data_IF_478848696791
#
_entry.id   IF_478848696791
#
_cell.length_a   1.000
_cell.length_b   1.000
_cell.length_c   1.000
_cell.angle_alpha   90.00
_cell.angle_beta   90.00
_cell.angle_gamma   90.00
#
_symmetry.space_group_name_H-M   'P 1'
#
loop_
_entity.id
_entity.type
_entity.pdbx_description
1 polymer ?
#
# COMPACT_ATOMS: atom_id res chain seq x y z
N UNK A 1 -9.19 -0.39 15.29
CA UNK A 1 -9.40 0.65 14.39
C UNK A 1 -9.19 0.27 12.75
N UNK A 2 -7.77 -0.60 13.05
CA UNK A 2 -7.55 -1.45 11.60
C UNK A 2 -8.47 -2.00 10.85
N UNK A 3 -9.80 -3.16 11.89
CA UNK A 3 -10.81 -3.98 11.75
C UNK A 3 -12.33 -3.52 10.84
N UNK A 4 -12.23 -2.81 10.61
CA UNK A 4 -13.15 -1.74 9.98
C UNK A 4 -12.60 -1.39 8.08
N UNK A 5 -11.12 -1.75 7.80
CA UNK A 5 -11.22 -1.81 6.42
C UNK A 5 -10.82 -3.45 6.07
N UNK A 6 -12.39 -3.65 5.42
CA UNK A 6 -12.11 -4.74 4.66
C UNK A 6 -10.61 -5.69 4.02
N UNK A 7 -10.25 -4.47 3.34
CA UNK A 7 -8.91 -4.83 2.26
C UNK A 7 -7.73 -4.99 2.69
N UNK A 8 -7.62 -5.08 4.12
CA UNK A 8 -6.39 -5.47 4.45
C UNK A 8 -5.84 -6.79 5.09
N UNK A 9 -4.45 -7.24 4.89
CA UNK A 9 -4.11 -8.23 4.64
C UNK A 9 -3.47 -8.20 6.30
N UNK A 10 -3.75 -9.61 7.07
CA UNK A 10 -3.48 -9.55 8.38
C UNK A 10 -3.69 -8.88 9.10
N UNK A 11 -4.68 -8.30 9.90
CA UNK A 11 -5.70 -7.11 10.01
C UNK A 11 -5.94 -7.49 11.70
N UNK A 12 -5.61 -9.28 11.89
CA UNK A 12 -5.34 -9.85 13.51
C UNK A 12 -4.18 -9.77 14.32
N UNK A 13 -2.91 -9.65 13.31
CA UNK A 13 -1.36 -9.40 13.58
C UNK A 13 -1.35 -8.32 14.87
N UNK A 14 -0.75 -8.60 15.85
CA UNK A 14 -0.42 -7.96 16.91
C UNK A 14 0.92 -6.97 16.86
N UNK A 15 1.67 -6.97 15.35
CA UNK A 15 2.54 -6.19 14.99
C UNK A 15 2.00 -4.77 14.41
N UNK A 16 2.82 -3.75 14.29
CA UNK A 16 2.52 -2.71 13.53
C UNK A 16 2.30 -2.41 12.37
N UNK A 17 1.13 -1.16 12.03
CA UNK A 17 1.02 -1.16 10.67
C UNK A 17 2.08 -0.68 9.87
N UNK A 18 1.91 -1.09 8.76
CA UNK A 18 3.00 -0.35 7.72
C UNK A 18 2.26 0.48 6.62
N UNK A 19 2.22 1.86 6.21
CA UNK A 19 2.09 2.59 5.25
C UNK A 19 3.17 2.73 4.63
N UNK A 20 3.92 2.03 3.65
CA UNK A 20 4.62 2.39 2.55
C UNK A 20 4.47 2.43 0.89
N UNK A 21 5.54 3.17 0.43
CA UNK A 21 5.46 2.93 -0.73
C UNK A 21 5.96 3.99 -1.54
N UNK A 22 6.17 3.70 -3.10
CA UNK A 22 7.24 5.37 -3.45
C UNK A 22 6.70 6.49 -3.58
N UNK A 23 7.22 7.73 -3.34
CA UNK A 23 7.23 8.92 -3.42
C UNK A 23 6.19 9.18 -4.38
N UNK A 24 6.75 8.99 -5.66
CA UNK A 24 6.38 9.03 -7.49
C UNK A 24 5.60 8.01 -8.01
N UNK A 25 5.05 7.50 -8.52
CA UNK A 25 4.28 6.49 -9.36
C UNK A 25 4.62 7.02 -10.97
N UNK A 26 5.35 6.77 -11.38
CA UNK A 26 6.10 7.17 -12.81
C UNK A 26 5.57 6.46 -13.36
N UNK A 27 4.94 5.08 -13.11
CA UNK A 27 4.02 4.05 -14.15
C UNK A 27 3.43 2.77 -13.48
N UNK A 28 2.65 2.29 -14.18
CA UNK A 28 1.69 1.00 -13.52
C UNK A 28 3.15 0.11 -12.68
N UNK A 29 3.53 -0.40 -13.75
CA UNK A 29 4.84 -1.88 -13.58
C UNK A 29 5.43 -1.13 -12.99
N UNK A 30 6.38 0.01 -12.49
CA UNK A 30 6.87 0.20 -11.12
C UNK A 30 5.97 0.07 -9.85
N UNK A 31 4.68 0.61 -10.04
CA UNK A 31 4.19 0.52 -8.83
C UNK A 31 3.65 -0.61 -8.47
N UNK A 32 3.54 -2.05 -9.40
CA UNK A 32 3.31 -3.43 -9.34
C UNK A 32 4.59 -3.91 -8.84
N UNK A 33 5.54 -3.63 -9.33
CA UNK A 33 6.77 -4.49 -8.40
C UNK A 33 6.99 -3.99 -7.64
N UNK A 34 7.01 -2.83 -7.42
CA UNK A 34 7.67 -2.22 -5.36
C UNK A 34 6.18 -2.76 -4.88
N UNK A 35 4.84 -3.05 -5.03
CA UNK A 35 4.18 -3.80 -4.37
C UNK A 35 3.97 -4.57 -3.78
N UNK A 36 4.44 -6.05 -4.63
CA UNK A 36 4.63 -7.20 -4.83
C UNK A 36 5.94 -7.48 -4.15
N UNK A 37 7.20 -6.98 -4.21
CA UNK A 37 8.35 -7.39 -3.24
C UNK A 37 7.57 -6.69 -1.71
N UNK A 38 7.12 -5.94 -1.49
CA UNK A 38 6.55 -5.07 -0.14
C UNK A 38 5.29 -6.37 0.38
N UNK A 39 4.52 -6.64 -0.70
CA UNK A 39 3.84 -7.61 -0.14
C UNK A 39 4.47 -8.95 0.17
N UNK A 40 5.06 -9.68 -0.69
CA UNK A 40 6.09 -10.70 0.14
C UNK A 40 7.00 -10.79 1.43
N UNK A 41 7.34 -9.39 1.63
CA UNK A 41 7.99 -9.33 2.93
C UNK A 41 6.95 -8.98 3.93
N UNK A 42 6.06 -8.08 3.96
CA UNK A 42 4.77 -8.47 4.66
C UNK A 42 4.09 -9.18 4.74
N UNK A 43 3.80 -10.16 4.28
CA UNK A 43 3.42 -11.77 4.23
C UNK A 43 3.86 -12.65 4.94
N UNK A 44 5.72 -12.91 5.11
CA UNK A 44 6.60 -13.25 5.69
C UNK A 44 6.43 -13.23 6.98
N UNK A 45 6.16 -11.52 7.62
CA UNK A 45 6.25 -10.77 8.77
C UNK A 45 4.74 -11.46 9.32
N UNK A 46 3.60 -11.42 8.60
CA UNK A 46 2.34 -11.05 9.11
C UNK A 46 1.93 -9.62 9.48
N UNK A 47 2.65 -8.40 8.83
CA UNK A 47 2.25 -7.31 8.94
C UNK A 47 1.30 -6.42 7.80
N UNK A 48 0.28 -6.13 8.67
CA UNK A 48 -1.11 -5.42 8.18
C UNK A 48 0.15 -4.42 7.15
N UNK A 49 -0.27 -3.78 5.89
CA UNK A 49 0.35 -3.05 4.87
C UNK A 49 -0.68 -2.56 4.11
N UNK A 50 -0.48 -1.35 3.73
CA UNK A 50 -1.39 -0.43 3.18
C UNK A 50 0.12 -0.14 2.09
N UNK A 51 0.00 -0.05 0.64
CA UNK A 51 0.51 0.77 -0.69
C UNK A 51 0.12 1.97 -0.21
N UNK A 52 1.35 3.02 -0.45
CA UNK A 52 0.76 4.51 -0.57
C UNK A 52 1.98 5.18 -1.54
N UNK A 53 1.24 5.70 -2.80
CA UNK A 53 2.21 6.68 -3.27
C UNK A 53 1.74 7.67 -4.12
N UNK A 54 2.21 8.43 -4.83
CA UNK A 54 1.40 9.95 -5.16
C UNK A 54 2.00 9.95 -6.79
N UNK A 55 0.81 9.70 -7.40
CA UNK A 55 0.73 9.32 -9.09
C UNK A 55 1.10 10.73 -9.71
N UNK A 56 0.69 11.82 -9.14
CA UNK A 56 1.15 13.53 -9.75
C UNK A 56 1.57 14.28 -8.54
N UNK A 57 2.95 15.17 -9.39
CA UNK A 57 3.24 16.39 -8.48
C UNK A 57 2.62 17.62 -8.80
N UNK A 58 1.29 17.75 -9.13
CA UNK A 58 0.80 18.57 -10.13
C UNK A 58 0.13 19.49 -8.61
N UNK A 59 -0.16 20.18 -8.83
CA UNK A 59 -0.49 21.21 -7.92
C UNK A 59 -2.14 21.51 -8.67
N UNK A 60 -3.43 21.02 -7.63
CA UNK A 60 -4.81 20.81 -7.69
C UNK A 60 -5.42 19.50 -7.97
N UNK A 61 -5.85 18.72 -7.04
CA UNK A 61 -6.47 17.68 -7.35
C UNK A 61 -6.39 16.73 -5.97
N UNK A 62 -7.17 16.36 -5.20
CA UNK A 62 -6.87 15.26 -3.80
C UNK A 62 -6.70 14.02 -4.24
N UNK A 63 -5.78 13.53 -3.07
CA UNK A 63 -5.27 12.27 -2.87
C UNK A 63 -6.04 11.04 -3.69
N UNK A 64 -5.41 10.28 -4.40
CA UNK A 64 -6.69 9.33 -5.19
C UNK A 64 -5.09 7.95 -4.30
N UNK A 65 -5.70 7.16 -3.73
CA UNK A 65 -5.33 5.79 -3.20
C UNK A 65 -5.37 4.85 -4.17
N UNK A 66 -4.15 4.32 -4.38
CA UNK A 66 -4.34 2.67 -5.10
C UNK A 66 -4.80 1.87 -4.48
N UNK A 67 -6.07 1.09 -4.61
CA UNK A 67 -6.65 -0.35 -3.76
C UNK A 67 -6.11 -1.00 -5.21
N UNK A 68 -5.32 -2.23 -5.03
CA UNK A 68 -4.87 -3.17 -5.95
C UNK A 68 -6.13 -4.09 -5.82
N UNK A 69 -7.04 -4.20 -6.77
CA UNK A 69 -7.71 -5.30 -6.51
C UNK A 69 -7.69 -6.54 -7.69
N UNK A 70 -7.00 -7.20 -6.82
CA UNK A 70 -6.16 -8.72 -7.61
C UNK A 70 -6.10 -9.42 -6.54
#
# INVERSE_FOLDING_TARGET
>A
MIQYLDNIHHKDSKNFFLIAGPCIIEGEDMALRIAEKVIQITDKYNIPYIFKGSFKKSQQKPCRFFYNHR
#
